data_IF_801542683837
#
_entry.id   IF_801542683837
#
_cell.length_a   1.000
_cell.length_b   1.000
_cell.length_c   1.000
_cell.angle_alpha   90.00
_cell.angle_beta   90.00
_cell.angle_gamma   90.00
#
_symmetry.space_group_name_H-M   'P 1'
#
loop_
_entity.id
_entity.type
_entity.pdbx_description
1 polymer ?
#
# COMPACT_ATOMS: atom_id res chain seq x y z
N UNK A 1 8.83 1.53 -32.24
CA UNK A 1 8.95 1.56 -33.67
C UNK A 1 9.86 2.06 -33.69
N UNK A 2 9.46 3.81 -34.02
CA UNK A 2 10.27 5.21 -33.73
C UNK A 2 11.49 4.93 -33.21
N UNK A 3 11.28 5.01 -32.19
CA UNK A 3 12.63 4.85 -30.94
C UNK A 3 13.99 3.49 -31.85
N UNK A 4 13.29 2.73 -32.11
CA UNK A 4 14.18 1.70 -32.53
C UNK A 4 14.96 2.51 -33.71
N UNK A 5 14.11 2.90 -34.97
CA UNK A 5 14.75 3.46 -35.61
C UNK A 5 15.55 4.25 -35.29
N UNK A 6 15.50 5.59 -34.72
CA UNK A 6 16.16 6.31 -34.05
C UNK A 6 17.48 5.86 -33.35
N UNK A 7 17.65 4.34 -33.22
CA UNK A 7 18.87 4.20 -32.88
C UNK A 7 18.81 4.02 -31.19
N UNK A 8 17.70 4.08 -30.41
CA UNK A 8 17.72 3.79 -29.03
C UNK A 8 17.93 2.91 -28.54
N UNK A 9 18.46 2.55 -27.37
CA UNK A 9 18.64 0.90 -26.94
C UNK A 9 17.47 0.61 -27.13
N UNK A 10 17.70 -1.02 -27.09
CA UNK A 10 15.97 -1.97 -26.97
C UNK A 10 15.22 -1.73 -25.54
N UNK A 11 15.92 -1.51 -24.69
CA UNK A 11 14.84 -1.53 -23.20
C UNK A 11 14.36 -0.55 -23.01
N UNK A 12 14.79 1.12 -23.64
CA UNK A 12 13.85 2.19 -23.83
C UNK A 12 13.01 2.15 -24.63
N UNK A 13 13.53 1.55 -26.30
CA UNK A 13 12.25 1.40 -26.97
C UNK A 13 10.73 0.48 -26.35
N UNK A 14 11.06 -0.43 -25.88
CA UNK A 14 10.32 -1.18 -25.37
C UNK A 14 9.31 -0.41 -24.38
N UNK A 15 10.02 0.33 -22.94
CA UNK A 15 9.59 1.04 -22.30
C UNK A 15 8.66 2.29 -22.41
N UNK A 16 9.14 2.57 -23.72
CA UNK A 16 8.38 4.07 -24.39
C UNK A 16 6.93 3.06 -24.85
N UNK A 17 6.85 2.06 -25.39
CA UNK A 17 5.40 1.07 -25.39
C UNK A 17 4.37 0.15 -24.50
N UNK A 18 5.72 0.06 -23.13
CA UNK A 18 4.96 -0.29 -21.96
C UNK A 18 4.65 0.81 -21.40
N UNK A 19 4.38 1.63 -20.84
CA UNK A 19 4.47 3.17 -20.15
C UNK A 19 3.15 3.06 -19.77
N UNK A 20 2.35 2.74 -20.96
CA UNK A 20 0.70 2.78 -20.43
C UNK A 20 0.13 1.53 -19.98
N UNK A 21 1.19 0.62 -19.88
CA UNK A 21 0.94 -0.76 -19.10
C UNK A 21 0.37 -0.57 -17.82
N UNK A 22 -0.14 -1.64 -17.60
CA UNK A 22 -1.26 -2.40 -17.78
C UNK A 22 -2.84 -1.70 -18.45
N UNK A 23 -3.04 -2.11 -19.17
CA UNK A 23 -3.99 -1.07 -20.55
C UNK A 23 -5.70 -1.61 -20.14
N UNK A 24 -5.52 -2.25 -18.63
CA UNK A 24 -6.86 -2.54 -18.38
C UNK A 24 -6.93 -3.78 -17.21
N UNK A 25 -8.05 -3.81 -16.11
CA UNK A 25 -8.23 -4.87 -15.07
C UNK A 25 -7.59 -6.26 -15.71
N UNK A 26 -6.65 -7.40 -15.24
CA UNK A 26 -6.38 -7.99 -15.78
C UNK A 26 -5.12 -7.76 -16.81
N UNK A 27 -4.71 -7.07 -17.47
CA UNK A 27 -4.11 -6.47 -18.62
C UNK A 27 -2.67 -7.00 -18.05
N UNK A 28 -1.85 -7.06 -18.99
CA UNK A 28 -0.36 -7.57 -19.04
C UNK A 28 0.51 -6.43 -18.49
N UNK A 29 1.30 -6.98 -17.64
CA UNK A 29 2.63 -5.57 -17.43
C UNK A 29 3.49 -5.48 -17.95
N UNK A 30 4.04 -4.47 -17.37
CA UNK A 30 5.31 -4.06 -18.27
C UNK A 30 6.65 -5.32 -18.46
N UNK A 31 7.27 -5.99 -19.79
CA UNK A 31 7.83 -6.97 -19.27
C UNK A 31 9.20 -6.72 -18.40
N UNK A 32 9.79 -5.12 -19.07
CA UNK A 32 10.95 -4.67 -18.60
C UNK A 32 10.98 -4.03 -17.43
N UNK A 33 11.39 -3.74 -16.76
CA UNK A 33 12.04 -3.29 -15.27
C UNK A 33 11.76 -1.28 -15.48
N UNK A 34 12.63 -1.03 -16.41
CA UNK A 34 12.96 0.01 -17.17
C UNK A 34 11.47 0.44 -17.76
N UNK A 35 10.50 -0.34 -18.16
CA UNK A 35 8.74 -0.18 -18.51
C UNK A 35 8.58 -0.03 -17.55
N UNK A 36 8.33 -0.97 -16.56
CA UNK A 36 7.71 -0.70 -15.36
C UNK A 36 7.73 0.19 -14.23
N UNK A 37 9.41 0.89 -14.53
CA UNK A 37 9.50 2.43 -13.73
C UNK A 37 8.94 3.36 -14.41
N UNK A 38 8.79 3.57 -15.58
CA UNK A 38 7.88 4.74 -16.12
C UNK A 38 6.42 4.75 -16.31
N UNK A 39 6.02 3.57 -16.30
CA UNK A 39 4.44 2.85 -16.00
C UNK A 39 4.02 3.81 -14.73
N UNK A 40 5.45 3.17 -14.05
CA UNK A 40 4.50 3.61 -12.50
C UNK A 40 4.62 5.22 -12.27
N UNK A 41 5.71 6.25 -13.02
CA UNK A 41 5.94 7.34 -13.09
C UNK A 41 4.42 8.28 -13.46
N UNK A 42 4.51 7.53 -15.13
CA UNK A 42 3.26 8.37 -15.84
C UNK A 42 2.42 7.98 -14.86
N UNK A 43 1.81 7.03 -14.48
CA UNK A 43 0.32 7.31 -13.38
C UNK A 43 0.24 8.12 -12.08
N UNK A 44 2.00 8.16 -11.73
CA UNK A 44 1.70 8.44 -10.59
C UNK A 44 1.57 10.52 -10.66
N UNK A 45 3.11 10.71 -11.71
CA UNK A 45 2.09 11.95 -12.54
C UNK A 45 0.69 12.32 -12.87
N UNK A 46 -0.17 11.36 -13.62
CA UNK A 46 -1.59 11.41 -13.62
C UNK A 46 -1.96 11.82 -12.39
N UNK A 47 -2.10 10.41 -11.73
CA UNK A 47 -2.59 10.71 -10.17
C UNK A 47 -2.61 12.30 -9.40
N UNK A 48 -1.32 12.58 -9.28
CA UNK A 48 -0.94 13.64 -8.38
C UNK A 48 -1.75 14.84 -9.27
N UNK A 49 -1.20 15.27 -10.44
CA UNK A 49 -1.91 16.08 -11.33
C UNK A 49 -3.17 16.40 -11.21
N UNK A 50 -3.97 15.47 -11.58
CA UNK A 50 -5.45 15.39 -11.61
C UNK A 50 -5.82 15.84 -10.12
N UNK A 51 -5.68 15.03 -9.14
CA UNK A 51 -5.90 15.54 -7.69
C UNK A 51 -5.72 16.54 -7.56
N UNK A 52 -4.60 17.23 -7.97
CA UNK A 52 -3.75 18.20 -7.75
C UNK A 52 -4.35 19.67 -8.36
N UNK A 53 -5.00 19.26 -9.16
CA UNK A 53 -6.26 20.73 -9.79
C UNK A 53 -7.55 20.09 -9.35
N UNK A 54 -8.10 19.54 -8.58
CA UNK A 54 -9.29 19.20 -8.22
C UNK A 54 -10.45 18.38 -9.19
N UNK A 55 -9.90 17.31 -9.88
CA UNK A 55 -10.79 16.74 -10.95
C UNK A 55 -10.79 15.08 -10.35
N UNK A 56 -11.26 14.95 -9.35
CA UNK A 56 -11.66 13.75 -8.45
C UNK A 56 -12.76 12.94 -9.73
N UNK A 57 -12.20 11.34 -9.49
CA UNK A 57 -13.60 10.74 -9.89
C UNK A 57 -14.40 10.88 -8.83
N UNK A 58 -16.31 10.80 -9.74
CA UNK A 58 -17.02 11.04 -8.79
C UNK A 58 -18.18 9.92 -9.26
N UNK A 59 -18.77 8.84 -8.02
CA UNK A 59 -19.62 7.95 -7.84
C UNK A 59 -19.06 7.05 -9.22
N UNK A 60 -20.03 6.83 -10.09
CA UNK A 60 -19.44 5.68 -11.58
C UNK A 60 -18.21 6.60 -12.36
N UNK A 61 -18.54 7.76 -12.30
CA UNK A 61 -17.55 8.56 -13.56
C UNK A 61 -15.89 8.74 -13.04
N UNK A 62 -15.11 7.86 -13.69
CA UNK A 62 -13.63 8.28 -13.37
C UNK A 62 -13.38 8.70 -15.07
N UNK A 63 -13.32 10.25 -15.36
CA UNK A 63 -13.33 10.51 -16.86
C UNK A 63 -11.46 10.30 -17.02
N UNK A 64 -10.95 10.41 -16.22
CA UNK A 64 -9.22 10.48 -16.25
C UNK A 64 -8.88 9.22 -15.52
N UNK A 65 -9.58 8.10 -16.05
CA UNK A 65 -9.27 6.68 -15.44
C UNK A 65 -8.33 6.28 -13.92
N UNK A 66 -7.84 7.33 -13.55
CA UNK A 66 -7.88 7.47 -12.04
C UNK A 66 -7.62 5.64 -11.36
N UNK A 67 -8.69 5.50 -11.66
CA UNK A 67 -8.70 4.07 -10.89
C UNK A 67 -8.30 3.01 -11.75
N UNK A 68 -8.19 3.19 -12.91
CA UNK A 68 -7.04 2.07 -13.56
C UNK A 68 -5.85 2.48 -13.40
N UNK A 69 -5.40 3.52 -13.07
CA UNK A 69 -3.87 4.16 -12.85
C UNK A 69 -3.64 3.85 -11.49
N UNK A 70 -4.40 4.04 -10.24
CA UNK A 70 -4.43 3.19 -9.13
C UNK A 70 -3.94 2.08 -9.12
N UNK A 71 -4.87 1.22 -9.77
CA UNK A 71 -4.95 -0.52 -9.83
C UNK A 71 -3.86 -0.74 -10.79
N UNK A 72 -3.45 0.44 -12.11
CA UNK A 72 -2.18 -0.48 -12.73
C UNK A 72 -1.12 -0.40 -11.74
N UNK A 73 -0.66 1.15 -10.88
CA UNK A 73 0.59 0.90 -9.82
C UNK A 73 0.54 0.13 -8.67
N UNK A 74 -0.60 -0.34 -8.20
CA UNK A 74 -0.68 -1.47 -7.21
C UNK A 74 -0.30 -3.21 -8.10
N UNK A 75 -0.59 -3.07 -9.22
CA UNK A 75 -0.38 -4.39 -10.00
C UNK A 75 1.07 -4.59 -10.26
N UNK A 76 1.93 -3.30 -10.89
CA UNK A 76 3.08 -3.56 -11.06
C UNK A 76 4.41 -3.78 -10.00
N UNK A 77 3.31 -3.19 -8.81
CA UNK A 77 4.55 -3.23 -7.51
C UNK A 77 4.52 -4.43 -6.90
N UNK A 78 3.01 -4.72 -6.69
CA UNK A 78 2.69 -6.61 -5.88
C UNK A 78 3.64 -7.76 -7.00
N UNK A 79 2.77 -7.41 -8.03
CA UNK A 79 3.01 -9.04 -9.12
C UNK A 79 4.33 -8.93 -9.71
N UNK A 80 4.98 -8.08 -9.80
CA UNK A 80 6.58 -8.01 -10.41
C UNK A 80 7.47 -7.53 -8.90
N UNK A 81 6.81 -8.01 -7.72
CA UNK A 81 7.46 -7.81 -6.17
C UNK A 81 8.77 -6.49 -6.30
N UNK A 82 8.18 -5.62 -6.38
CA UNK A 82 9.18 -3.95 -6.28
C UNK A 82 8.94 -3.64 -5.29
N UNK A 83 9.73 -3.42 -4.43
CA UNK A 83 9.30 -2.82 -2.83
C UNK A 83 9.98 -1.44 -2.96
N UNK A 84 8.87 -0.75 -3.30
CA UNK A 84 8.71 0.65 -3.61
C UNK A 84 8.18 1.49 -2.23
N UNK A 85 8.17 2.45 -1.72
CA UNK A 85 8.01 3.40 -1.14
C UNK A 85 7.38 4.54 -1.22
N UNK A 86 5.43 4.34 -1.70
CA UNK A 86 5.00 4.66 -2.42
C UNK A 86 4.63 5.85 -1.69
N UNK A 87 4.43 6.83 -0.49
CA UNK A 87 4.63 7.21 0.09
C UNK A 87 5.49 8.10 -0.29
N UNK A 88 6.81 7.91 -0.65
CA UNK A 88 7.95 8.90 -0.76
C UNK A 88 7.98 9.52 -2.32
N UNK A 89 7.42 8.25 -2.94
CA UNK A 89 7.24 8.25 -4.79
C UNK A 89 6.41 9.70 -4.64
N UNK A 90 5.31 9.43 -4.34
CA UNK A 90 4.18 10.17 -4.25
C UNK A 90 4.35 12.13 -4.21
N UNK A 91 5.55 11.85 -2.80
CA UNK A 91 6.00 13.13 -2.60
C UNK A 91 6.86 13.58 -3.39
N UNK A 92 7.72 13.16 -3.93
CA UNK A 92 8.45 13.35 -5.20
C UNK A 92 7.36 13.78 -6.26
N UNK A 93 6.95 13.16 -6.78
CA UNK A 93 5.73 13.75 -7.73
C UNK A 93 5.40 15.17 -7.35
N UNK A 94 4.69 15.18 -6.20
CA UNK A 94 4.00 16.39 -5.75
C UNK A 94 4.69 17.75 -5.49
N UNK A 95 5.89 17.44 -5.40
CA UNK A 95 7.43 18.59 -5.38
C UNK A 95 7.59 19.15 -6.49
N UNK A 96 7.43 18.08 -7.88
CA UNK A 96 7.37 17.87 -9.08
C UNK A 96 6.79 19.54 -9.59
N UNK A 97 5.60 19.12 -9.25
CA UNK A 97 4.44 20.18 -9.75
C UNK A 97 4.66 22.16 -9.17
N UNK A 98 5.59 22.03 -7.86
CA UNK A 98 5.83 22.95 -7.80
C UNK A 98 4.22 23.95 -7.43
N UNK A 99 4.16 25.07 -7.36
CA UNK A 99 2.86 26.22 -7.52
C UNK A 99 1.80 25.68 -8.38
N UNK A 100 2.11 24.99 -9.39
CA UNK A 100 1.33 24.34 -10.30
C UNK A 100 -0.07 23.69 -9.48
N UNK A 101 0.32 23.23 -8.25
CA UNK A 101 -0.71 22.26 -7.26
C UNK A 101 -1.31 22.79 -6.33
N UNK A 102 -2.03 22.55 -5.36
CA UNK A 102 -2.37 22.92 -3.95
C UNK A 102 -1.91 21.61 -3.21
N UNK A 103 -0.35 21.62 -2.34
CA UNK A 103 0.26 20.45 -2.28
C UNK A 103 -0.21 20.14 -0.70
N UNK A 104 -0.54 20.58 -0.25
CA UNK A 104 -1.21 20.78 1.03
C UNK A 104 -2.02 19.64 1.22
N UNK A 105 -2.44 18.43 1.87
CA UNK A 105 -3.10 16.85 1.94
C UNK A 105 -3.18 15.93 0.77
N UNK A 106 -2.52 16.62 -0.42
CA UNK A 106 -2.40 15.92 -2.00
C UNK A 106 -1.80 14.80 -1.80
N UNK A 107 -0.59 14.64 -0.90
CA UNK A 107 -0.24 13.18 -1.17
C UNK A 107 -1.39 12.01 -0.34
N UNK A 108 -1.45 12.69 0.78
CA UNK A 108 -2.38 12.01 1.78
C UNK A 108 -3.48 11.60 0.80
N UNK A 109 -4.26 12.18 0.46
CA UNK A 109 -5.81 12.07 -0.87
C UNK A 109 -5.35 10.90 -1.84
N UNK A 110 -4.11 11.18 -2.43
CA UNK A 110 -3.66 10.33 -3.64
C UNK A 110 -3.66 8.74 -2.92
N UNK A 111 -2.51 8.89 -2.10
CA UNK A 111 -1.99 7.48 -0.83
C UNK A 111 -3.74 6.82 -0.91
N UNK A 112 -4.55 7.65 0.09
CA UNK A 112 -5.84 7.17 0.36
C UNK A 112 -6.55 6.48 -0.87
N UNK A 113 -7.04 7.31 -1.99
CA UNK A 113 -7.52 6.98 -3.11
C UNK A 113 -6.65 5.39 -3.92
N UNK A 114 -5.48 5.69 -3.74
CA UNK A 114 -4.57 4.28 -4.02
C UNK A 114 -4.70 2.68 -3.31
N UNK A 115 -4.63 2.84 -1.90
CA UNK A 115 -4.69 2.06 -1.24
C UNK A 115 -6.00 1.52 -1.37
N UNK A 116 -7.31 2.92 -0.96
CA UNK A 116 -8.49 2.00 -1.13
C UNK A 116 -9.03 1.60 -2.57
N UNK A 117 -8.21 1.01 -3.05
CA UNK A 117 -8.47 0.35 -4.49
C UNK A 117 -7.89 -1.37 -3.90
N UNK A 118 -7.09 -1.31 -3.23
CA UNK A 118 -6.60 -2.60 -2.73
C UNK A 118 -7.95 -3.10 -2.11
N UNK A 119 -8.68 -2.77 -0.98
CA UNK A 119 -9.53 -3.02 -0.48
C UNK A 119 -10.41 -3.71 -1.37
N UNK A 120 -10.65 -3.56 -2.47
CA UNK A 120 -11.88 -4.06 -3.57
C UNK A 120 -11.36 -5.25 -4.38
N UNK A 121 -9.69 -5.16 -4.71
CA UNK A 121 -9.04 -6.28 -4.79
C UNK A 121 -9.55 -7.29 -4.21
N UNK A 122 -8.93 -7.07 -3.24
CA UNK A 122 -8.77 -8.22 -2.08
C UNK A 122 -10.44 -8.83 -1.37
N UNK A 123 -11.14 -7.42 -1.67
CA UNK A 123 -12.65 -8.55 -1.55
C UNK A 123 -13.09 -9.49 -2.27
N UNK A 124 -12.64 -9.08 -3.54
CA UNK A 124 -13.21 -10.02 -4.86
C UNK A 124 -12.26 -11.31 -4.40
N UNK A 125 -11.01 -10.99 -3.95
CA UNK A 125 -10.12 -12.56 -3.75
C UNK A 125 -10.62 -12.66 -2.33
N UNK A 126 -11.46 -13.05 -2.07
CA UNK A 126 -12.13 -13.12 -0.67
C UNK A 126 -11.87 -12.94 0.86
N UNK A 127 -10.85 -11.67 0.79
CA UNK A 127 -9.93 -11.27 1.87
C UNK A 127 -11.07 -10.96 2.73
N UNK A 128 -11.08 -11.37 3.93
CA UNK A 128 -12.17 -10.89 4.89
C UNK A 128 -11.57 -9.10 5.49
N UNK A 129 -12.36 -8.43 5.52
CA UNK A 129 -12.21 -7.29 5.53
C UNK A 129 -11.83 -6.40 7.29
N UNK A 130 -11.50 -7.46 7.94
CA UNK A 130 -10.83 -7.03 9.38
C UNK A 130 -9.29 -7.35 8.61
N UNK A 131 -9.27 -8.32 8.01
CA UNK A 131 -7.36 -8.45 7.70
C UNK A 131 -6.91 -7.43 6.93
N UNK A 132 -7.72 -6.62 5.66
CA UNK A 132 -7.85 -5.80 5.13
C UNK A 132 -7.23 -4.52 6.39
N UNK A 133 -7.76 -4.48 7.15
CA UNK A 133 -8.43 -3.06 8.03
C UNK A 133 -7.28 -2.87 9.08
N UNK A 134 -6.59 -4.33 9.44
CA UNK A 134 -5.86 -4.79 10.57
C UNK A 134 -4.46 -4.30 9.98
N UNK A 135 -4.03 -4.60 8.35
CA UNK A 135 -2.81 -4.07 8.14
C UNK A 135 -3.08 -2.53 7.32
N UNK A 136 -3.99 -1.99 7.41
CA UNK A 136 -4.12 -0.93 6.95
C UNK A 136 -3.72 0.24 8.22
N UNK A 137 -4.13 -0.16 9.37
CA UNK A 137 -3.87 0.66 10.49
C UNK A 137 -2.63 1.15 10.93
N UNK A 138 -2.04 0.01 10.63
CA UNK A 138 -0.38 0.24 10.42
C UNK A 138 0.53 1.23 9.41
N UNK A 139 -0.50 1.50 8.53
CA UNK A 139 -0.12 3.00 7.74
C UNK A 139 1.17 1.77 6.49
N UNK A 140 1.51 0.65 5.91
CA UNK A 140 2.67 0.65 5.17
C UNK A 140 2.95 1.23 3.96
N UNK A 141 4.21 1.78 3.67
CA UNK A 141 4.43 2.77 3.02
C UNK A 141 4.68 1.70 1.18
N UNK A 142 4.88 0.84 1.33
CA UNK A 142 4.90 -0.18 0.29
C UNK A 142 3.87 -1.04 -0.22
N UNK A 143 3.18 -1.13 -1.22
CA UNK A 143 2.16 -1.53 -1.65
C UNK A 143 2.14 -3.26 -1.37
N UNK A 144 4.12 -3.69 -2.16
CA UNK A 144 4.58 -5.26 -1.78
C UNK A 144 4.28 -5.93 -0.59
N UNK A 145 4.81 -4.79 0.74
CA UNK A 145 4.74 -5.26 2.08
C UNK A 145 3.63 -5.10 2.50
N UNK A 146 2.66 -4.21 2.10
CA UNK A 146 1.01 -4.32 2.22
C UNK A 146 0.70 -5.99 2.00
N UNK A 147 0.40 -5.59 0.47
CA UNK A 147 0.40 -7.43 0.57
C UNK A 147 0.94 -8.81 0.82
N UNK A 148 2.02 -8.80 1.34
CA UNK A 148 2.62 -9.83 2.08
C UNK A 148 2.12 -9.85 3.55
N UNK A 149 1.57 -9.07 4.19
CA UNK A 149 0.89 -8.74 5.42
C UNK A 149 -0.34 -9.45 5.36
N UNK A 150 -0.89 -8.81 4.35
CA UNK A 150 -2.60 -9.20 4.31
C UNK A 150 -2.25 -10.67 4.01
N UNK A 151 -1.52 -11.37 3.34
CA UNK A 151 -1.17 -13.05 3.07
C UNK A 151 -0.86 -13.65 4.09
N UNK A 152 0.40 -12.58 5.39
CA UNK A 152 0.70 -13.27 6.37
C UNK A 152 -0.51 -14.19 6.78
N UNK A 153 -1.20 -12.66 7.50
CA UNK A 153 -2.51 -12.80 8.43
C UNK A 153 -3.38 -13.20 8.22
N UNK A 154 -3.63 -13.58 6.94
CA UNK A 154 -4.88 -14.46 6.12
C UNK A 154 -4.13 -15.82 6.81
N UNK A 155 -2.88 -16.04 6.28
CA UNK A 155 -2.72 -17.33 6.77
C UNK A 155 -2.61 -18.44 8.46
N UNK A 156 -2.33 -17.20 8.82
CA UNK A 156 -2.37 -17.19 10.88
C UNK A 156 -3.53 -17.11 11.20
N UNK A 157 -4.88 -16.46 10.45
CA UNK A 157 -5.70 -16.80 11.22
C UNK A 157 -6.48 -18.47 10.87
N UNK A 158 -5.94 -18.95 9.92
CA UNK A 158 -6.16 -20.24 9.66
C UNK A 158 -5.51 -21.12 10.47
N UNK A 159 -4.73 -20.88 11.72
CA UNK A 159 -4.17 -21.57 12.66
C UNK A 159 -4.76 -21.37 13.63
N UNK A 160 -4.81 -23.05 14.55
CA UNK A 160 -5.72 -23.10 15.89
C UNK A 160 -5.43 -22.15 16.41
N UNK A 161 -4.14 -21.79 16.74
CA UNK A 161 -3.97 -20.85 17.84
C UNK A 161 -4.63 -19.05 17.65
N UNK A 162 -4.63 -18.78 16.26
CA UNK A 162 -4.83 -17.46 16.22
C UNK A 162 -6.05 -17.54 16.85
N UNK A 163 -7.04 -18.50 17.58
CA UNK A 163 -8.60 -17.60 18.32
C UNK A 163 -8.03 -17.19 19.55
N UNK A 164 -6.80 -18.13 20.43
CA UNK A 164 -6.84 -17.97 21.38
C UNK A 164 -5.71 -16.51 21.40
N UNK A 165 -5.11 -16.48 20.78
CA UNK A 165 -4.24 -15.03 20.78
C UNK A 165 -5.13 -14.02 20.40
N UNK A 166 -5.82 -13.88 19.01
CA UNK A 166 -6.69 -13.20 19.12
C UNK A 166 -7.54 -12.65 20.33
N UNK A 167 -7.82 -13.47 21.26
CA UNK A 167 -8.88 -13.11 22.19
C UNK A 167 -8.12 -12.50 23.35
N UNK A 168 -6.88 -13.24 23.96
CA UNK A 168 -5.75 -12.26 24.76
C UNK A 168 -5.62 -11.11 24.44
N UNK A 169 -5.40 -10.78 23.12
CA UNK A 169 -5.12 -8.90 22.45
C UNK A 169 -6.25 -8.41 22.91
N UNK A 170 -7.38 -9.21 22.25
CA UNK A 170 -8.65 -8.57 22.58
C UNK A 170 -8.82 -7.95 24.20
N UNK A 171 -8.60 -9.18 25.45
CA UNK A 171 -8.78 -8.57 26.35
C UNK A 171 -8.00 -7.42 26.84
N UNK A 172 -6.75 -7.29 26.49
CA UNK A 172 -5.40 -6.24 26.92
C UNK A 172 -6.20 -5.46 26.05
N UNK A 173 -6.30 -4.85 25.19
CA UNK A 173 -7.24 -3.65 24.57
C UNK A 173 -7.92 -3.20 25.73
N UNK A 174 -9.14 -4.06 25.57
CA UNK A 174 -10.14 -3.92 26.85
C UNK A 174 -9.87 -3.18 28.28
N UNK A 175 -8.63 -4.04 28.57
CA UNK A 175 -8.18 -3.25 30.11
C UNK A 175 -7.64 -1.50 29.64
N UNK A 176 -6.67 -1.77 28.96
CA UNK A 176 -5.74 -0.71 28.09
C UNK A 176 -6.92 -0.04 28.02
N UNK A 177 -8.17 0.20 27.65
CA UNK A 177 -9.07 1.35 27.45
C UNK A 177 -9.98 1.75 28.43
N UNK A 178 -9.76 1.09 29.45
CA UNK A 178 -10.55 1.66 31.11
C UNK A 178 -9.52 2.01 31.75
N UNK A 179 -8.59 2.57 31.59
CA UNK A 179 -7.20 3.30 31.75
C UNK A 179 -6.66 4.35 31.27
N UNK A 180 -6.77 5.04 33.16
CA UNK A 180 -7.05 6.34 32.59
C UNK A 180 -5.74 7.07 32.52
N UNK A 181 -4.79 6.34 33.41
CA UNK A 181 -3.48 6.55 33.77
C UNK A 181 -2.24 6.53 32.79
N UNK A 182 -1.50 7.02 32.41
CA UNK A 182 -0.62 6.67 31.12
C UNK A 182 0.28 5.14 31.83
N UNK A 183 0.48 4.24 31.17
CA UNK A 183 0.88 2.97 30.86
C UNK A 183 2.50 3.06 30.99
N UNK A 184 3.16 2.62 31.79
CA UNK A 184 4.42 3.13 32.29
C UNK A 184 4.85 2.28 30.55
N UNK A 185 6.04 2.86 30.29
CA UNK A 185 7.16 2.54 29.15
C UNK A 185 8.03 1.20 29.78
N UNK A 186 8.08 0.71 30.87
CA UNK A 186 8.63 -0.34 31.24
C UNK A 186 8.20 -1.18 32.10
N UNK A 187 8.33 -2.53 31.88
CA UNK A 187 8.05 -3.37 32.92
C UNK A 187 8.76 -3.66 33.90
N UNK A 188 7.71 -3.46 35.36
CA UNK A 188 8.28 -3.70 36.59
C UNK A 188 8.64 -5.09 37.20
N UNK A 189 9.73 -5.68 36.68
CA UNK A 189 10.17 -7.19 36.91
C UNK A 189 9.93 -7.44 38.29
N UNK A 190 9.53 -7.11 39.35
CA UNK A 190 9.46 -7.60 40.77
C UNK A 190 8.09 -8.14 40.50
N UNK A 191 7.35 -7.29 39.69
CA UNK A 191 5.52 -7.77 39.64
C UNK A 191 5.23 -9.11 38.89
N UNK A 192 6.46 -9.54 38.03
CA UNK A 192 6.26 -10.82 37.37
C UNK A 192 6.56 -12.08 38.43
N UNK A 193 5.53 -12.91 38.47
CA UNK A 193 5.25 -14.08 39.28
C UNK A 193 5.80 -15.21 38.91
N UNK A 194 4.83 -15.87 37.68
CA UNK A 194 4.79 -16.82 37.07
C UNK A 194 5.98 -16.89 36.69
N UNK A 195 6.71 -18.36 36.12
CA UNK A 195 7.70 -18.32 34.98
C UNK A 195 7.93 -18.10 33.71
N UNK A 196 6.25 -18.02 32.92
CA UNK A 196 6.10 -17.66 31.81
C UNK A 196 6.07 -15.77 31.84
N UNK A 197 5.39 -15.30 32.83
CA UNK A 197 5.81 -14.12 32.77
C UNK A 197 7.21 -13.37 33.02
N UNK A 198 8.12 -13.97 33.53
CA UNK A 198 9.46 -13.66 33.32
C UNK A 198 10.40 -14.38 31.56
N UNK A 199 9.79 -15.04 31.57
CA UNK A 199 10.08 -15.84 30.09
C UNK A 199 10.48 -14.70 29.56
N UNK A 200 8.99 -13.92 29.50
CA UNK A 200 8.14 -13.24 28.22
C UNK A 200 9.10 -11.61 28.23
N UNK A 201 8.84 -11.14 29.82
CA UNK A 201 9.47 -10.07 29.96
C UNK A 201 10.86 -9.87 29.73
N UNK A 202 11.45 -11.18 29.50
CA UNK A 202 13.13 -11.32 29.33
C UNK A 202 13.78 -11.08 28.01
N UNK A 203 12.50 -11.37 26.80
CA UNK A 203 12.78 -11.49 25.66
C UNK A 203 12.40 -10.88 24.57
N UNK A 204 11.46 -9.80 25.56
CA UNK A 204 11.31 -8.21 24.29
C UNK A 204 11.40 -6.77 25.08
#
# INVERSE_FOLDING_TARGET
YYATHGGEAEDVALALNEQYMPRGAGAELPSTLTGAAVAVADKLDTLVGIFGIGMLPTGSKDPYALRRAALGVLRILIEKQLDLDLVAAVNAAVEQYGDKVKAAGLAEQVLDFVFDRLRARYEDEGVDVAVYQSVRALKPSSPLDFDQRVQAVQAFRQLPEAEALAAANKRVSNILAKTEDEVPPNVDASLLVEAAEKALGSAV
#
